data_IF_001827707789
#
_entry.id   IF_001827707789
#
_cell.length_a   1.000
_cell.length_b   1.000
_cell.length_c   1.000
_cell.angle_alpha   90.00
_cell.angle_beta   90.00
_cell.angle_gamma   90.00
#
_symmetry.space_group_name_H-M   'P 1'
#
loop_
_entity.id
_entity.type
_entity.pdbx_description
1 polymer ?
#
# COMPACT_ATOMS: atom_id res chain seq x y z
N UNK A 1 -5.68 27.16 23.21
CA UNK A 1 -6.41 26.00 22.71
C UNK A 1 -6.19 25.24 22.20
N UNK A 2 -6.17 23.83 22.16
CA UNK A 2 -5.79 22.58 22.08
C UNK A 2 -6.86 21.73 21.19
N UNK A 3 -6.57 21.91 19.46
CA UNK A 3 -7.13 20.61 18.64
C UNK A 3 -7.30 19.41 18.97
N UNK A 4 -8.55 18.97 19.80
CA UNK A 4 -9.14 17.16 19.73
C UNK A 4 -9.00 17.08 18.46
N UNK A 5 -8.38 15.73 18.27
CA UNK A 5 -8.49 15.25 17.22
C UNK A 5 -9.26 13.50 17.55
N UNK A 6 -10.74 14.20 17.31
CA UNK A 6 -11.90 13.27 17.79
C UNK A 6 -11.22 11.92 17.06
N UNK A 7 -11.29 10.91 17.95
CA UNK A 7 -10.75 9.43 17.26
C UNK A 7 -12.45 8.81 16.74
N UNK A 8 -12.40 8.93 14.95
CA UNK A 8 -13.30 8.16 15.14
C UNK A 8 -13.63 6.71 14.67
N UNK A 9 -13.90 6.57 15.84
CA UNK A 9 -14.39 4.99 15.90
C UNK A 9 -15.49 4.68 14.58
N UNK A 10 -15.03 3.88 13.77
CA UNK A 10 -16.11 3.81 12.32
C UNK A 10 -15.96 2.10 12.44
N UNK A 11 -17.42 1.97 12.75
CA UNK A 11 -17.25 -0.06 12.77
C UNK A 11 -17.13 -0.33 11.93
N UNK A 12 -16.36 -0.29 10.80
CA UNK A 12 -16.25 -0.84 9.36
C UNK A 12 -14.45 -1.06 9.58
N UNK A 13 -13.80 -0.49 10.56
CA UNK A 13 -12.38 -0.29 10.41
C UNK A 13 -11.76 -1.67 11.07
N UNK A 14 -12.39 -2.65 11.74
CA UNK A 14 -11.17 -3.51 11.68
C UNK A 14 -10.51 -4.57 10.67
N UNK A 15 -11.05 -5.12 9.93
CA UNK A 15 -10.54 -5.60 8.32
C UNK A 15 -9.73 -5.27 7.95
N UNK A 16 -9.54 -3.57 7.49
CA UNK A 16 -9.29 -3.21 6.95
C UNK A 16 -8.07 -2.76 7.82
N UNK A 17 -7.79 -2.75 8.66
CA UNK A 17 -6.49 -2.10 9.77
C UNK A 17 -5.50 -3.74 9.58
N UNK A 18 -6.19 -4.79 8.91
CA UNK A 18 -4.87 -6.03 8.72
C UNK A 18 -4.89 -6.13 7.76
N UNK A 19 -5.28 -5.44 6.48
CA UNK A 19 -5.04 -5.71 4.86
C UNK A 19 -4.14 -4.68 4.56
N UNK A 20 -4.24 -3.81 5.05
CA UNK A 20 -3.13 -2.56 4.95
C UNK A 20 -1.89 -2.62 5.12
N UNK A 21 -1.70 -3.49 6.24
CA UNK A 21 -0.28 -4.02 6.97
C UNK A 21 -0.04 -4.86 5.89
N UNK A 22 -0.93 -6.02 5.27
CA UNK A 22 -0.17 -7.26 5.17
C UNK A 22 0.16 -6.47 3.20
N UNK A 23 -0.67 -5.56 2.58
CA UNK A 23 -0.08 -5.26 1.71
C UNK A 23 1.37 -4.44 1.99
N UNK A 24 1.53 -3.35 2.15
CA UNK A 24 2.72 -2.97 3.01
C UNK A 24 3.80 -3.97 2.47
N UNK A 25 3.92 -4.94 3.70
CA UNK A 25 4.67 -5.98 4.21
C UNK A 25 4.98 -6.65 2.72
N UNK A 26 4.06 -7.13 1.82
CA UNK A 26 4.41 -7.92 0.77
C UNK A 26 5.46 -6.53 -0.67
N UNK A 27 4.55 -5.32 -0.27
CA UNK A 27 5.36 -4.36 -0.85
C UNK A 27 6.72 -3.86 -0.78
N UNK A 28 6.67 -4.08 0.50
CA UNK A 28 8.15 -3.74 1.18
C UNK A 28 9.00 -5.04 0.74
N UNK A 29 8.61 -6.32 0.87
CA UNK A 29 9.38 -7.54 0.61
C UNK A 29 9.57 -7.70 -0.84
N UNK A 30 8.59 -7.20 -1.94
CA UNK A 30 8.91 -7.50 -3.45
C UNK A 30 9.97 -6.17 -4.07
N UNK A 31 9.79 -4.94 -3.70
CA UNK A 31 10.44 -3.84 -4.05
C UNK A 31 11.85 -3.20 -3.03
N UNK A 32 11.68 -4.23 -1.66
CA UNK A 32 12.72 -3.57 -0.64
C UNK A 32 12.36 -2.32 -0.02
N UNK A 33 11.84 -1.23 -0.99
CA UNK A 33 11.90 -0.22 -0.32
C UNK A 33 10.11 -0.04 -0.62
N UNK A 34 9.95 1.33 0.39
CA UNK A 34 8.34 1.80 0.28
C UNK A 34 8.93 3.26 -0.34
N UNK A 35 9.58 3.70 -0.26
CA UNK A 35 10.33 5.46 -0.73
C UNK A 35 10.41 5.43 -2.84
N UNK A 36 9.63 6.03 -3.53
CA UNK A 36 9.81 5.75 -4.98
C UNK A 36 11.05 6.24 -4.78
N UNK A 37 11.47 7.10 -4.79
CA UNK A 37 13.23 7.92 -4.81
C UNK A 37 14.27 6.55 -4.69
N UNK A 38 14.03 5.24 -3.67
CA UNK A 38 15.08 5.07 -3.21
C UNK A 38 15.17 3.23 -4.34
N UNK A 39 13.10 3.31 -4.49
CA UNK A 39 12.99 2.32 -5.48
C UNK A 39 13.65 2.52 -6.73
N UNK A 40 13.42 4.04 -7.39
CA UNK A 40 14.18 4.25 -8.97
C UNK A 40 15.35 4.73 -8.64
N UNK A 41 16.59 4.31 -7.74
CA UNK A 41 17.42 5.04 -7.30
C UNK A 41 18.11 6.12 -7.87
N UNK A 42 17.59 6.98 -7.97
CA UNK A 42 17.52 8.51 -9.39
C UNK A 42 17.55 8.34 -10.33
N UNK A 43 16.76 7.23 -10.93
CA UNK A 43 16.70 7.19 -12.75
C UNK A 43 15.44 7.50 -12.76
N UNK A 44 15.12 8.52 -13.31
CA UNK A 44 13.92 8.72 -13.56
C UNK A 44 13.06 8.14 -14.78
N UNK A 45 13.75 7.40 -15.64
CA UNK A 45 13.55 6.86 -16.53
C UNK A 45 12.85 5.28 -16.35
N UNK A 46 13.59 4.85 -15.17
CA UNK A 46 12.91 3.90 -14.70
C UNK A 46 11.57 3.73 -14.27
N UNK A 47 11.01 5.25 -13.74
CA UNK A 47 9.79 5.49 -13.01
C UNK A 47 8.75 5.39 -14.53
N UNK A 48 8.79 5.34 -16.00
CA UNK A 48 7.99 5.18 -16.94
C UNK A 48 7.75 3.53 -16.77
N UNK A 49 8.81 3.13 -16.70
CA UNK A 49 8.62 1.47 -17.45
C UNK A 49 8.37 0.71 -15.83
N UNK A 50 9.00 0.97 -14.51
CA UNK A 50 8.41 0.60 -13.46
C UNK A 50 7.16 0.87 -12.83
N UNK A 51 7.02 2.43 -12.55
CA UNK A 51 5.62 2.68 -11.60
C UNK A 51 4.69 2.00 -12.70
N UNK A 52 4.25 1.97 -13.81
CA UNK A 52 2.85 1.28 -14.44
C UNK A 52 3.12 -0.24 -13.90
N UNK A 53 3.83 -0.89 -14.32
CA UNK A 53 4.08 -2.54 -13.75
C UNK A 53 3.44 -2.53 -11.97
N UNK A 54 4.60 -1.72 -11.42
CA UNK A 54 4.51 -1.87 -9.81
C UNK A 54 2.75 -1.51 -9.14
N UNK A 55 2.35 -0.96 -9.89
CA UNK A 55 0.99 -0.08 -9.62
C UNK A 55 0.17 -1.25 -10.14
N UNK A 56 -0.09 -1.79 -11.34
CA UNK A 56 -0.84 -2.99 -11.33
C UNK A 56 -0.60 -4.39 -10.23
N UNK A 57 0.64 -4.89 -10.54
CA UNK A 57 0.86 -5.76 -9.58
C UNK A 57 0.48 -5.05 -8.27
N UNK A 58 0.45 -4.02 -6.88
CA UNK A 58 -0.39 -4.09 -6.29
C UNK A 58 -1.49 -3.71 -6.27
N UNK A 59 -2.24 -3.39 -7.13
CA UNK A 59 -3.72 -3.71 -7.90
C UNK A 59 -4.22 -4.78 -7.63
N UNK A 60 -3.60 -5.99 -8.34
CA UNK A 60 -3.89 -7.54 -8.26
C UNK A 60 -3.75 -7.36 -6.98
N UNK A 61 -2.41 -7.81 -6.32
CA UNK A 61 -2.62 -8.22 -4.79
C UNK A 61 -3.27 -7.59 -3.79
N UNK A 62 -4.03 -6.64 -4.22
CA UNK A 62 -4.98 -5.84 -3.24
C UNK A 62 -6.32 -6.36 -3.13
N UNK A 63 -7.00 -6.86 -5.21
CA UNK A 63 -7.27 -6.95 -4.88
C UNK A 63 -7.46 -8.94 -4.40
N UNK A 64 -6.39 -9.31 -4.44
CA UNK A 64 -6.21 -10.90 -4.04
C UNK A 64 -6.77 -10.91 -2.44
N UNK A 65 -5.87 -9.61 -1.78
CA UNK A 65 -5.86 -9.30 -0.18
C UNK A 65 -7.20 -9.25 0.50
N UNK A 66 -8.44 -8.47 -0.37
CA UNK A 66 -9.84 -8.38 -0.85
C UNK A 66 -10.81 -9.47 -0.68
N UNK A 67 -10.33 -10.25 -1.86
CA UNK A 67 -11.22 -11.92 -1.53
C UNK A 67 -11.08 -12.45 -0.58
N UNK A 68 -9.88 -12.57 0.00
CA UNK A 68 -9.54 -13.20 0.57
C UNK A 68 -10.11 -13.19 2.36
N UNK A 69 -10.67 -12.08 2.34
CA UNK A 69 -11.62 -11.26 3.57
C UNK A 69 -13.19 -11.48 3.04
N UNK A 70 -13.35 -11.80 1.90
CA UNK A 70 -14.97 -12.11 1.35
C UNK A 70 -15.30 -10.53 0.58
N UNK A 71 -14.12 -9.65 0.09
CA UNK A 71 -15.00 -8.64 -0.19
C UNK A 71 -14.67 -8.63 -1.91
#
# INVERSE_FOLDING_TARGET
MPLNRKKQSNSGGEEYATVIPKLVKWFKEEYQHLNCEEILAGNELKRMLKCPKMLMATYDKTMELLEDYGY
#
